data_IF_499366930617
#
_entry.id   IF_499366930617
#
_cell.length_a   1.000
_cell.length_b   1.000
_cell.length_c   1.000
_cell.angle_alpha   90.00
_cell.angle_beta   90.00
_cell.angle_gamma   90.00
#
_symmetry.space_group_name_H-M   'P 1'
#
loop_
_entity.id
_entity.type
_entity.pdbx_description
1 polymer ?
#
# COMPACT_ATOMS: atom_id res chain seq x y z
N UNK A 1 -30.98 -5.25 -10.80
CA UNK A 1 -30.57 -6.51 -10.99
C UNK A 1 -29.25 -6.22 -10.55
N UNK A 2 -28.96 -7.35 -9.60
CA UNK A 2 -27.54 -7.12 -9.21
C UNK A 2 -26.35 -7.88 -10.12
N UNK A 3 -25.05 -7.26 -10.45
CA UNK A 3 -24.35 -7.78 -10.95
C UNK A 3 -22.93 -7.66 -10.35
N UNK A 4 -21.86 -8.64 -10.38
CA UNK A 4 -20.89 -8.88 -9.61
C UNK A 4 -19.71 -8.39 -10.65
N UNK A 5 -19.07 -7.01 -9.84
CA UNK A 5 -17.78 -6.41 -11.03
C UNK A 5 -16.35 -7.15 -10.52
N UNK A 6 -15.55 -7.14 -11.57
CA UNK A 6 -13.88 -6.72 -11.06
C UNK A 6 -13.44 -5.45 -11.39
N UNK A 7 -12.00 -5.08 -10.72
CA UNK A 7 -11.30 -4.04 -11.79
C UNK A 7 -11.61 -2.69 -10.37
N UNK A 8 -11.57 -1.80 -11.29
CA UNK A 8 -11.48 -0.06 -10.44
C UNK A 8 -12.76 0.37 -10.45
N UNK A 9 -13.37 0.44 -9.76
CA UNK A 9 -14.89 1.51 -9.33
C UNK A 9 -14.77 2.88 -10.12
N UNK A 10 -14.06 3.27 -10.25
CA UNK A 10 -13.69 4.39 -10.31
C UNK A 10 -13.70 4.67 -12.04
N UNK A 11 -13.29 3.72 -12.67
CA UNK A 11 -13.75 3.50 -13.71
C UNK A 11 -15.55 2.54 -14.47
N UNK A 12 -16.23 2.56 -13.54
CA UNK A 12 -17.58 2.50 -13.71
C UNK A 12 -18.28 3.17 -14.43
N UNK A 13 -19.06 2.72 -15.35
CA UNK A 13 -19.96 3.83 -15.98
C UNK A 13 -21.31 3.72 -15.59
N UNK A 14 -21.63 3.22 -14.22
CA UNK A 14 -23.03 3.63 -13.82
C UNK A 14 -23.28 4.89 -13.43
N UNK A 15 -24.48 4.85 -13.17
CA UNK A 15 -24.99 6.84 -13.18
C UNK A 15 -24.11 7.44 -11.82
N UNK A 16 -24.11 6.19 -10.92
CA UNK A 16 -23.41 6.43 -9.90
C UNK A 16 -22.49 5.99 -9.01
N UNK A 17 -21.66 6.17 -8.76
CA UNK A 17 -20.44 5.32 -7.93
C UNK A 17 -20.36 5.85 -6.41
N UNK A 18 -20.27 4.52 -5.37
CA UNK A 18 -20.11 4.91 -3.59
C UNK A 18 -18.72 5.07 -3.65
N UNK A 19 -18.69 5.81 -2.79
CA UNK A 19 -17.62 6.42 -1.92
C UNK A 19 -17.67 5.91 -0.56
N UNK A 20 -17.24 4.63 0.09
CA UNK A 20 -16.76 4.91 1.78
C UNK A 20 -16.11 5.56 2.31
N UNK A 21 -16.84 6.25 3.34
CA UNK A 21 -16.52 7.75 3.99
C UNK A 21 -16.57 7.29 5.36
N UNK A 22 -16.19 8.25 6.59
CA UNK A 22 -16.15 8.63 7.82
C UNK A 22 -17.08 9.85 7.48
N UNK A 23 -17.67 9.88 8.72
CA UNK A 23 -18.24 11.56 8.76
C UNK A 23 -17.39 12.51 9.61
N UNK A 24 -16.19 12.21 9.98
CA UNK A 24 -14.84 13.69 10.43
C UNK A 24 -13.97 14.00 9.32
N UNK A 25 -14.72 14.23 7.93
CA UNK A 25 -13.93 14.63 6.79
C UNK A 25 -12.57 14.02 6.47
N UNK A 26 -11.96 13.04 6.88
CA UNK A 26 -10.83 12.32 6.12
C UNK A 26 -10.65 11.06 5.25
N UNK A 27 -10.45 11.85 3.86
CA UNK A 27 -10.50 10.73 3.14
C UNK A 27 -8.42 10.33 2.91
N UNK A 28 -7.72 10.10 3.92
CA UNK A 28 -6.52 9.48 4.04
C UNK A 28 -6.23 8.36 3.63
N UNK A 29 -7.07 7.04 3.31
CA UNK A 29 -6.58 5.74 2.84
C UNK A 29 -7.71 4.98 1.95
N UNK A 30 -6.80 4.10 1.53
CA UNK A 30 -7.94 3.16 0.69
C UNK A 30 -8.65 4.07 0.01
N UNK A 31 -9.94 3.44 -0.44
CA UNK A 31 -11.19 3.86 -1.43
C UNK A 31 -11.38 5.33 -1.66
N UNK A 32 -11.68 5.80 -0.48
CA UNK A 32 -11.77 7.16 0.15
C UNK A 32 -10.43 7.79 -0.17
N UNK A 33 -9.26 7.83 -0.35
CA UNK A 33 -8.09 8.60 -0.83
C UNK A 33 -7.87 8.20 -2.28
N UNK A 34 -8.54 7.24 -3.00
CA UNK A 34 -8.53 7.59 -4.19
C UNK A 34 -9.61 8.45 -5.23
N UNK A 35 -11.04 8.76 -4.31
CA UNK A 35 -11.95 9.59 -4.48
C UNK A 35 -11.46 10.47 -4.21
N UNK A 36 -10.96 10.89 -3.21
CA UNK A 36 -10.54 12.04 -3.28
C UNK A 36 -9.90 12.70 -4.72
N UNK A 37 -8.85 12.22 -4.76
CA UNK A 37 -7.70 12.11 -6.00
C UNK A 37 -8.71 12.16 -7.24
N UNK A 38 -8.95 11.60 -7.41
CA UNK A 38 -10.35 11.19 -8.41
C UNK A 38 -11.38 12.16 -8.88
N UNK A 39 -11.72 12.95 -7.65
CA UNK A 39 -12.99 13.73 -7.78
C UNK A 39 -12.90 14.94 -6.58
N UNK A 40 -12.04 15.40 -6.64
CA UNK A 40 -11.64 17.00 -5.77
C UNK A 40 -13.05 17.40 -5.00
N UNK A 41 -13.84 17.90 -6.60
CA UNK A 41 -15.05 18.55 -5.93
C UNK A 41 -15.85 18.24 -4.94
N UNK A 42 -16.16 16.96 -5.68
CA UNK A 42 -16.66 15.44 -4.14
C UNK A 42 -16.02 15.36 -2.44
N UNK A 43 -14.56 15.99 -3.15
CA UNK A 43 -13.96 15.88 -1.47
C UNK A 43 -14.31 17.33 -1.11
N UNK A 44 -14.54 18.42 -1.39
CA UNK A 44 -14.77 19.13 -0.83
C UNK A 44 -15.74 19.46 -0.33
N UNK A 45 -17.56 18.98 -1.12
CA UNK A 45 -18.62 18.74 -0.62
C UNK A 45 -18.22 18.11 0.51
N UNK A 46 -18.13 17.11 0.20
CA UNK A 46 -17.92 16.10 1.45
C UNK A 46 -17.31 16.47 3.26
N UNK A 47 -16.09 17.25 2.84
CA UNK A 47 -15.74 17.79 4.27
C UNK A 47 -16.09 18.64 4.74
N UNK A 48 -16.98 19.96 3.55
CA UNK A 48 -18.11 20.69 4.19
C UNK A 48 -19.46 20.19 5.29
N UNK A 49 -19.59 18.99 4.17
CA UNK A 49 -20.51 18.55 5.45
C UNK A 49 -20.46 17.72 6.30
N UNK A 50 -19.25 17.58 6.99
CA UNK A 50 -18.47 16.75 7.83
C UNK A 50 -18.25 18.05 8.88
N UNK A 51 -17.62 19.45 8.43
CA UNK A 51 -17.45 20.40 9.47
C UNK A 51 -18.91 21.12 9.84
N UNK A 52 -20.16 20.96 9.18
CA UNK A 52 -21.13 21.61 9.13
C UNK A 52 -22.22 20.19 10.11
N UNK A 53 -21.17 19.20 10.08
CA UNK A 53 -22.27 17.78 11.22
C UNK A 53 -23.40 17.56 10.66
N UNK A 54 -23.58 17.91 9.47
CA UNK A 54 -24.98 17.36 8.47
C UNK A 54 -24.79 16.10 7.63
N UNK A 55 -23.53 15.74 8.29
CA UNK A 55 -23.50 13.93 7.35
C UNK A 55 -22.81 13.22 8.61
N UNK A 56 -23.98 12.06 8.93
CA UNK A 56 -24.11 11.60 9.77
C UNK A 56 -24.32 10.00 9.19
N UNK A 57 -24.31 8.69 10.28
CA UNK A 57 -24.17 7.60 10.32
C UNK A 57 -25.59 7.40 9.92
N UNK A 58 -25.80 6.37 8.68
CA UNK A 58 -27.38 6.24 8.24
C UNK A 58 -27.88 7.09 6.97
N UNK A 59 -27.03 8.49 6.72
CA UNK A 59 -27.21 9.30 5.70
C UNK A 59 -26.44 8.94 4.88
N UNK A 60 -26.82 10.13 3.80
CA UNK A 60 -25.51 9.55 2.58
C UNK A 60 -25.71 11.08 1.96
N UNK A 61 -24.28 11.22 1.56
CA UNK A 61 -24.74 12.80 0.69
C UNK A 61 -24.18 12.29 -0.91
N UNK A 62 -24.50 12.52 -1.77
CA UNK A 62 -24.69 13.07 -3.38
C UNK A 62 -24.17 13.86 -3.78
N UNK A 63 -23.24 13.91 -4.60
CA UNK A 63 -22.53 15.20 -5.18
C UNK A 63 -22.68 14.70 -6.59
N UNK A 64 -23.06 15.87 -7.24
CA UNK A 64 -23.43 15.99 -8.63
C UNK A 64 -21.65 16.14 -9.22
N UNK A 65 -21.51 15.25 -10.63
CA UNK A 65 -20.34 15.37 -11.39
C UNK A 65 -20.53 15.90 -12.24
N UNK A 66 -19.85 17.52 -12.95
CA UNK A 66 -20.21 17.62 -13.84
C UNK A 66 -19.47 17.43 -14.80
N UNK A 67 -19.96 16.30 -15.55
CA UNK A 67 -19.85 15.06 -16.30
C UNK A 67 -20.68 15.11 -17.82
N UNK A 68 -20.04 15.07 -19.03
CA UNK A 68 -21.35 14.64 -20.15
C UNK A 68 -21.83 13.40 -20.23
N UNK A 69 -20.51 11.91 -19.85
CA UNK A 69 -20.78 10.84 -19.42
C UNK A 69 -20.92 9.94 -17.77
N UNK A 70 -21.13 8.96 -17.98
CA UNK A 70 -21.74 8.06 -16.64
C UNK A 70 -19.68 8.36 -15.80
N UNK A 71 -19.69 8.47 -14.80
CA UNK A 71 -20.91 8.33 -13.44
C UNK A 71 -20.95 9.89 -13.45
N UNK A 72 -22.63 10.33 -13.33
CA UNK A 72 -22.96 11.37 -12.78
C UNK A 72 -23.14 12.07 -11.41
N UNK A 73 -23.04 11.05 -10.51
CA UNK A 73 -22.77 11.33 -9.08
C UNK A 73 -21.88 10.36 -8.48
N UNK A 74 -21.20 11.16 -7.44
CA UNK A 74 -20.66 10.32 -6.29
C UNK A 74 -21.38 10.35 -5.40
N UNK A 75 -21.55 8.87 -4.90
CA UNK A 75 -22.48 8.91 -3.93
C UNK A 75 -21.43 8.47 -2.26
N UNK A 76 -21.54 9.31 -1.05
CA UNK A 76 -20.25 9.14 -0.07
C UNK A 76 -21.23 8.85 1.24
N UNK A 77 -20.80 7.04 1.30
CA UNK A 77 -21.65 6.59 2.02
C UNK A 77 -20.70 6.60 3.77
N UNK A 78 -21.14 7.22 4.76
CA UNK A 78 -20.65 6.88 5.89
C UNK A 78 -21.00 5.41 6.41
N UNK A 79 -19.90 4.89 6.68
CA UNK A 79 -19.38 3.60 7.35
C UNK A 79 -19.04 3.52 8.89
N UNK A 80 -18.74 4.63 9.52
CA UNK A 80 -17.59 4.55 10.76
C UNK A 80 -17.88 6.46 10.96
N UNK A 81 -18.10 6.81 12.11
CA UNK A 81 -17.76 7.88 12.95
C UNK A 81 -16.37 8.34 12.72
N UNK A 82 -15.60 7.45 12.92
CA UNK A 82 -14.04 8.14 13.19
C UNK A 82 -13.21 7.26 11.90
N UNK A 83 -12.13 7.67 11.66
CA UNK A 83 -11.54 7.09 10.95
C UNK A 83 -10.37 5.45 11.22
N UNK A 84 -9.90 5.68 12.23
CA UNK A 84 -9.37 5.24 12.97
C UNK A 84 -10.99 3.45 13.66
N UNK A 85 -11.73 3.87 13.80
CA UNK A 85 -12.67 3.54 13.97
C UNK A 85 -13.30 1.80 13.09
N UNK A 86 -13.89 1.35 14.26
CA UNK A 86 -14.38 0.03 12.93
C UNK A 86 -16.10 0.36 12.17
N UNK A 87 -16.36 -0.07 11.68
CA UNK A 87 -17.35 -0.06 10.63
C UNK A 87 -18.34 -0.90 11.87
N UNK A 88 -19.53 -1.34 11.37
CA UNK A 88 -20.90 -1.67 12.50
C UNK A 88 -21.65 -1.93 11.25
N UNK A 89 -22.52 -3.04 11.56
CA UNK A 89 -23.79 -3.57 10.07
C UNK A 89 -24.55 -2.95 10.71
N UNK A 90 -24.96 -2.29 11.63
CA UNK A 90 -26.30 -1.14 11.69
C UNK A 90 -26.47 -0.40 11.11
N UNK A 91 -24.47 0.92 10.90
CA UNK A 91 -24.23 1.51 10.38
C UNK A 91 -24.56 1.11 8.61
N UNK A 92 -24.41 0.37 8.05
CA UNK A 92 -24.43 -0.58 6.53
C UNK A 92 -25.89 -0.26 6.26
N UNK A 93 -26.70 -1.11 6.99
CA UNK A 93 -28.15 -1.44 7.29
C UNK A 93 -28.80 0.05 6.68
N UNK A 94 -28.49 1.03 7.91
CA UNK A 94 -29.36 2.18 7.68
C UNK A 94 -28.85 3.12 6.22
N UNK A 95 -27.50 2.72 6.21
CA UNK A 95 -26.96 3.86 4.97
C UNK A 95 -27.27 3.03 3.79
N UNK A 96 -27.82 2.09 3.40
CA UNK A 96 -28.72 1.20 2.26
C UNK A 96 -30.11 1.77 2.18
N UNK A 97 -30.87 1.82 3.47
CA UNK A 97 -32.05 2.90 3.60
C UNK A 97 -32.11 3.76 2.85
N UNK A 98 -30.78 4.76 3.24
CA UNK A 98 -30.86 6.02 2.71
C UNK A 98 -30.66 5.90 1.14
N UNK A 99 -29.73 5.08 0.74
CA UNK A 99 -29.40 4.86 -0.50
C UNK A 99 -30.64 4.11 -1.41
N UNK A 100 -31.51 3.43 -1.36
CA UNK A 100 -33.06 3.13 -1.96
C UNK A 100 -33.31 4.75 -2.27
N UNK A 101 -33.69 5.47 -0.67
CA UNK A 101 -34.19 6.45 -0.77
C UNK A 101 -33.98 7.88 -1.96
N UNK A 102 -32.60 7.70 -2.14
CA UNK A 102 -31.35 8.59 -2.58
C UNK A 102 -31.60 7.99 -4.58
N UNK A 103 -31.38 7.13 -4.78
CA UNK A 103 -31.82 6.10 -6.26
C UNK A 103 -32.86 6.69 -6.89
N UNK A 104 -33.59 6.55 -6.06
CA UNK A 104 -35.26 6.86 -6.09
C UNK A 104 -35.82 8.06 -6.60
N UNK A 105 -35.24 9.31 -5.61
CA UNK A 105 -35.03 10.67 -6.42
C UNK A 105 -34.46 10.88 -7.37
N UNK A 106 -33.00 10.72 -7.42
CA UNK A 106 -32.58 11.04 -8.65
C UNK A 106 -32.77 10.59 -9.70
N UNK A 107 -33.68 9.10 -10.06
CA UNK A 107 -33.91 8.41 -10.22
C UNK A 107 -32.74 7.55 -11.30
N UNK A 108 -31.92 6.85 -10.65
CA UNK A 108 -30.77 6.29 -11.24
C UNK A 108 -30.88 5.34 -11.69
N UNK A 109 -30.57 4.23 -12.30
CA UNK A 109 -30.87 3.27 -13.19
C UNK A 109 -29.62 2.23 -12.80
N UNK A 110 -28.21 2.86 -12.86
CA UNK A 110 -27.31 1.64 -12.29
C UNK A 110 -26.32 2.79 -11.05
N UNK A 111 -25.92 1.83 -10.10
CA UNK A 111 -24.87 2.16 -9.30
C UNK A 111 -23.99 0.96 -8.86
N UNK A 112 -23.08 1.60 -8.76
CA UNK A 112 -21.41 1.01 -8.28
C UNK A 112 -21.30 0.66 -6.52
N UNK A 113 -21.58 -0.53 -6.66
CA UNK A 113 -21.25 -0.47 -4.85
C UNK A 113 -20.01 -1.37 -4.37
N UNK A 114 -19.18 -0.32 -3.91
CA UNK A 114 -18.13 -1.44 -3.25
C UNK A 114 -18.21 -2.03 -2.12
N UNK A 115 -17.09 -3.00 -1.82
CA UNK A 115 -17.28 -3.44 -0.32
C UNK A 115 -17.65 -2.83 0.99
N UNK A 116 -18.31 -2.54 1.72
CA UNK A 116 -19.52 -0.89 2.33
C UNK A 116 -18.74 -1.87 3.90
N UNK A 117 -17.71 -0.45 4.40
CA UNK A 117 -17.17 -1.84 5.31
C UNK A 117 -16.35 -2.22 6.16
N UNK A 118 -16.50 -3.70 4.98
CA UNK A 118 -15.49 -4.25 4.63
C UNK A 118 -13.81 -4.40 4.39
N UNK A 119 -13.36 -3.44 4.35
CA UNK A 119 -11.49 -2.57 4.17
C UNK A 119 -11.19 -2.47 5.40
N UNK A 120 -10.96 -0.70 5.02
CA UNK A 120 -10.43 -0.49 6.73
C UNK A 120 -11.83 -0.35 7.82
N UNK A 121 -12.69 -0.99 7.59
CA UNK A 121 -13.84 -0.98 8.75
C UNK A 121 -14.23 -2.51 9.52
N UNK A 122 -13.29 -3.36 8.35
CA UNK A 122 -12.70 -4.58 9.28
C UNK A 122 -14.41 -5.47 9.69
N UNK A 123 -15.07 -5.49 8.80
CA UNK A 123 -16.68 -5.73 8.45
C UNK A 123 -16.32 -7.38 7.88
N UNK A 124 -17.06 -8.88 7.93
CA UNK A 124 -17.06 -9.84 7.44
C UNK A 124 -17.90 -9.12 5.97
N UNK A 125 -16.89 -9.82 4.70
CA UNK A 125 -17.93 -9.39 3.50
C UNK A 125 -18.97 -10.16 3.43
N UNK A 126 -18.80 -11.70 3.64
CA UNK A 126 -20.21 -11.89 3.53
C UNK A 126 -21.22 -12.05 4.46
N UNK A 127 -20.99 -11.67 5.37
CA UNK A 127 -22.36 -10.28 6.31
C UNK A 127 -22.87 -9.25 5.56
N UNK A 128 -21.80 -8.33 4.92
CA UNK A 128 -22.22 -7.36 3.93
C UNK A 128 -22.98 -7.31 2.56
N UNK A 129 -21.98 -8.82 2.21
CA UNK A 129 -22.97 -8.59 1.19
C UNK A 129 -24.40 -9.13 1.17
N UNK A 130 -24.54 -10.08 2.10
CA UNK A 130 -25.95 -10.58 2.26
C UNK A 130 -26.90 -9.50 2.59
N UNK A 131 -26.53 -8.57 3.55
CA UNK A 131 -27.11 -7.54 3.66
C UNK A 131 -27.37 -6.09 2.45
N UNK A 132 -26.70 -6.26 1.40
CA UNK A 132 -26.69 -5.48 0.05
C UNK A 132 -27.54 -6.31 -0.60
N UNK A 133 -27.64 -7.29 -0.52
CA UNK A 133 -28.84 -8.77 -1.40
C UNK A 133 -29.87 -8.22 -0.55
N UNK A 134 -30.10 -8.52 0.43
CA UNK A 134 -31.61 -8.44 0.88
C UNK A 134 -32.77 -7.14 0.72
N UNK A 135 -31.83 -6.21 1.24
CA UNK A 135 -31.96 -4.76 1.01
C UNK A 135 -32.36 -4.19 -0.33
N UNK A 136 -31.76 -4.83 -1.46
CA UNK A 136 -31.42 -4.08 -2.67
C UNK A 136 -32.69 -4.80 -3.94
N UNK A 137 -32.91 -6.01 -3.13
CA UNK A 137 -33.79 -6.70 -3.97
C UNK A 137 -35.05 -6.46 -4.44
N UNK A 138 -35.78 -5.59 -3.64
CA UNK A 138 -36.93 -5.05 -3.91
C UNK A 138 -37.07 -3.74 -4.83
N UNK A 139 -35.52 -3.30 -5.50
CA UNK A 139 -35.32 -2.55 -6.46
C UNK A 139 -34.69 -3.30 -7.98
N UNK A 140 -35.68 -4.11 -8.62
CA UNK A 140 -35.06 -5.03 -9.96
C UNK A 140 -34.90 -4.28 -11.20
N UNK A 141 -35.49 -2.95 -11.00
CA UNK A 141 -35.49 -2.24 -12.15
C UNK A 141 -33.82 -1.58 -12.11
N UNK A 142 -33.06 -1.49 -11.27
CA UNK A 142 -31.64 -0.37 -10.96
C UNK A 142 -30.63 -1.89 -11.19
N UNK A 143 -29.70 -1.54 -11.58
CA UNK A 143 -28.61 -2.72 -11.97
C UNK A 143 -27.59 -2.13 -10.65
N UNK A 144 -26.91 -3.12 -9.95
CA UNK A 144 -26.51 -2.97 -8.81
C UNK A 144 -25.23 -3.91 -9.10
N UNK A 145 -23.98 -3.09 -9.72
CA UNK A 145 -22.89 -3.49 -9.50
C UNK A 145 -21.73 -3.86 -7.77
N UNK A 146 -21.88 -4.75 -8.14
CA UNK A 146 -21.52 -5.15 -6.66
C UNK A 146 -19.37 -5.32 -6.98
N UNK A 147 -18.68 -4.72 -6.43
CA UNK A 147 -17.03 -4.56 -6.33
C UNK A 147 -16.74 -5.49 -4.62
N UNK A 148 -16.73 -6.64 -4.76
CA UNK A 148 -16.33 -7.79 -3.59
C UNK A 148 -14.68 -7.00 -3.72
N UNK A 149 -14.07 -7.40 -1.98
CA UNK A 149 -13.36 -6.62 -1.64
C UNK A 149 -12.41 -7.28 -2.57
N UNK A 150 -11.24 -6.44 -3.42
CA UNK A 150 -9.96 -7.02 -4.24
C UNK A 150 -8.99 -5.50 -3.70
N UNK A 151 -7.98 -5.68 -4.05
CA UNK A 151 -7.20 -4.83 -4.16
C UNK A 151 -7.24 -4.00 -5.57
N UNK A 152 -7.60 -2.99 -5.13
CA UNK A 152 -8.47 -2.11 -6.30
C UNK A 152 -7.25 -1.61 -7.13
N UNK A 153 -6.76 -1.44 -8.13
CA UNK A 153 -5.55 -0.29 -8.89
C UNK A 153 -5.88 0.57 -9.24
N UNK A 154 -4.99 1.47 -8.54
CA UNK A 154 -4.88 3.25 -8.41
C UNK A 154 -5.55 3.76 -9.85
N UNK A 155 -6.20 4.47 -10.59
CA UNK A 155 -6.27 5.61 -11.63
C UNK A 155 -5.21 6.61 -10.79
N UNK A 156 -3.91 6.80 -11.26
CA UNK A 156 -3.00 7.42 -11.67
C UNK A 156 -2.86 8.71 -12.61
N UNK A 157 -3.48 9.79 -12.43
CA UNK A 157 -3.89 10.84 -13.39
C UNK A 157 -2.90 11.67 -13.18
N UNK A 158 -1.55 11.35 -12.28
CA UNK A 158 -0.63 12.01 -12.78
C UNK A 158 0.46 11.28 -13.33
N UNK A 159 0.90 12.56 -13.91
CA UNK A 159 2.27 11.96 -14.94
C UNK A 159 3.08 11.34 -14.43
N UNK A 160 3.63 10.26 -15.55
CA UNK A 160 4.42 8.88 -15.22
C UNK A 160 5.43 9.65 -14.76
N UNK A 161 6.16 9.60 -13.66
CA UNK A 161 7.56 10.14 -13.39
C UNK A 161 8.77 9.47 -14.04
N UNK A 162 10.16 10.56 -14.45
CA UNK A 162 10.92 9.61 -14.68
C UNK A 162 11.59 8.98 -14.40
N UNK A 163 12.13 7.70 -14.82
CA UNK A 163 12.98 6.60 -14.65
C UNK A 163 14.20 7.65 -14.15
N UNK A 164 14.78 6.51 -13.01
CA UNK A 164 16.28 7.55 -12.30
C UNK A 164 16.85 6.05 -11.82
N UNK A 165 17.87 6.47 -11.72
CA UNK A 165 18.95 5.41 -11.34
C UNK A 165 18.20 4.77 -10.28
N UNK A 166 17.75 5.43 -8.59
CA UNK A 166 17.55 5.00 -7.83
C UNK A 166 16.33 3.82 -8.25
N UNK A 167 15.45 4.54 -8.73
CA UNK A 167 14.09 3.98 -9.44
C UNK A 167 14.34 2.37 -10.01
N UNK A 168 15.08 2.87 -10.78
CA UNK A 168 15.99 1.85 -11.83
C UNK A 168 16.39 0.47 -11.15
N UNK A 169 17.24 0.82 -9.76
CA UNK A 169 17.95 0.00 -9.48
C UNK A 169 16.64 -1.22 -8.03
N UNK A 170 15.85 0.08 -7.71
CA UNK A 170 14.76 -0.85 -6.85
C UNK A 170 13.98 -1.49 -7.48
N UNK A 171 13.46 -1.34 -8.74
CA UNK A 171 12.44 -2.24 -9.71
C UNK A 171 13.12 -2.93 -10.16
N UNK A 172 14.50 -3.12 -10.32
CA UNK A 172 15.54 -4.06 -11.28
C UNK A 172 15.57 -5.59 -9.98
N UNK A 173 16.26 -4.48 -8.70
CA UNK A 173 15.73 -5.60 -7.22
C UNK A 173 14.69 -6.13 -7.06
N UNK A 174 13.74 -5.52 -7.12
CA UNK A 174 12.13 -6.20 -7.10
C UNK A 174 12.05 -7.33 -8.04
N UNK A 175 12.87 -7.33 -9.03
CA UNK A 175 12.17 -8.18 -10.42
C UNK A 175 13.23 -9.41 -9.62
N UNK A 176 14.47 -9.24 -9.54
CA UNK A 176 15.43 -10.35 -9.03
C UNK A 176 14.91 -10.92 -7.84
N UNK A 177 14.37 -10.34 -7.18
CA UNK A 177 13.91 -10.83 -5.82
C UNK A 177 13.13 -11.48 -6.23
N UNK A 178 11.55 -11.27 -6.87
CA UNK A 178 10.84 -12.27 -7.34
C UNK A 178 10.75 -13.16 -8.42
N UNK A 179 11.85 -13.15 -9.35
CA UNK A 179 12.40 -13.94 -10.02
C UNK A 179 12.87 -15.84 -9.77
N UNK A 180 13.79 -14.89 -7.97
CA UNK A 180 14.22 -16.32 -7.56
C UNK A 180 13.35 -17.15 -6.76
N UNK A 181 11.81 -16.95 -6.75
CA UNK A 181 11.16 -17.68 -5.73
C UNK A 181 9.50 -17.86 -6.88
N UNK A 182 8.91 -19.20 -6.63
CA UNK A 182 8.14 -19.92 -7.15
C UNK A 182 7.11 -19.12 -6.36
N UNK A 183 6.54 -18.36 -7.19
CA UNK A 183 4.95 -17.48 -6.84
C UNK A 183 5.18 -16.64 -5.78
N UNK A 184 6.06 -16.36 -5.22
CA UNK A 184 6.58 -15.46 -4.01
C UNK A 184 5.99 -14.27 -4.51
N UNK A 185 4.99 -13.81 -3.27
CA UNK A 185 4.48 -12.01 -3.43
C UNK A 185 5.26 -11.52 -2.41
N UNK A 186 6.54 -10.12 -3.00
CA UNK A 186 7.26 -9.43 -2.39
C UNK A 186 5.96 -8.15 -1.44
N UNK A 187 6.64 -8.33 -0.79
CA UNK A 187 5.93 -7.49 0.58
C UNK A 187 6.80 -5.77 0.91
N UNK A 188 6.00 -4.78 1.28
CA UNK A 188 6.37 -3.51 1.55
C UNK A 188 7.46 -3.35 2.35
N UNK A 189 7.86 -4.88 3.08
CA UNK A 189 8.79 -4.77 4.31
C UNK A 189 10.17 -4.91 3.52
N UNK A 190 9.67 -5.67 2.56
CA UNK A 190 10.98 -6.20 2.01
C UNK A 190 11.44 -5.41 1.13
N UNK A 191 10.32 -4.38 -0.08
CA UNK A 191 10.99 -3.28 -0.48
C UNK A 191 11.42 -2.45 0.16
N UNK A 192 11.52 -2.09 1.54
CA UNK A 192 12.29 -0.72 2.28
C UNK A 192 13.59 -1.20 2.60
N UNK A 193 13.66 -3.02 2.91
CA UNK A 193 14.80 -3.65 3.25
C UNK A 193 15.88 -4.00 2.10
N UNK A 194 15.43 -3.69 0.67
CA UNK A 194 16.28 -3.97 -0.31
C UNK A 194 16.79 -2.49 -0.95
N UNK A 195 15.38 -1.16 -0.55
CA UNK A 195 16.63 -0.08 -0.62
C UNK A 195 17.13 0.37 0.53
N UNK A 196 17.11 -0.24 1.73
CA UNK A 196 18.41 0.04 2.72
C UNK A 196 19.63 -0.22 2.56
N UNK A 197 19.50 -1.33 1.60
CA UNK A 197 20.77 -2.15 1.27
C UNK A 197 21.13 -1.48 0.02
N UNK A 198 20.87 -0.70 -0.71
CA UNK A 198 20.85 0.18 -1.85
C UNK A 198 21.87 1.50 -1.52
N UNK A 199 21.05 1.99 -0.12
CA UNK A 199 21.70 3.27 0.33
C UNK A 199 22.77 2.59 1.25
N UNK A 200 23.46 1.82 1.73
CA UNK A 200 24.20 1.18 2.50
C UNK A 200 25.41 0.86 1.33
N UNK A 201 25.23 0.44 0.50
CA UNK A 201 26.31 0.45 -0.56
C UNK A 201 26.59 1.61 -1.35
N UNK A 202 26.11 3.13 -1.35
CA UNK A 202 26.34 4.25 -1.79
C UNK A 202 25.63 4.53 -2.33
N UNK A 203 24.27 4.02 -3.33
CA UNK A 203 23.34 4.45 -4.09
C UNK A 203 22.92 5.87 -3.43
N UNK A 204 22.75 7.03 -4.46
CA UNK A 204 22.63 8.43 -4.25
C UNK A 204 20.89 8.33 -3.65
N UNK A 205 20.19 7.75 -3.17
CA UNK A 205 19.07 8.05 -2.99
C UNK A 205 18.72 9.39 -1.71
N UNK A 206 18.71 10.71 -2.77
CA UNK A 206 18.56 11.75 -1.90
C UNK A 206 17.26 11.84 -1.11
N UNK A 207 18.03 12.51 -0.11
CA UNK A 207 16.23 12.23 1.55
C UNK A 207 16.04 11.16 2.08
N UNK A 208 16.52 9.62 1.77
CA UNK A 208 16.47 8.50 2.36
C UNK A 208 17.16 7.95 3.03
N UNK A 209 16.73 8.70 4.69
CA UNK A 209 17.47 8.53 5.80
C UNK A 209 16.56 7.14 6.85
N UNK A 210 16.99 6.31 6.96
CA UNK A 210 16.83 5.08 7.86
C UNK A 210 16.80 5.39 9.70
N UNK A 211 16.24 4.73 10.25
CA UNK A 211 16.20 4.66 11.68
C UNK A 211 15.47 3.33 12.23
N UNK A 212 15.73 3.19 13.53
CA UNK A 212 15.57 1.68 14.01
C UNK A 212 14.17 1.93 14.44
N UNK A 213 13.43 0.11 13.44
CA UNK A 213 12.01 0.31 13.96
C UNK A 213 11.95 -0.95 13.89
N UNK A 214 10.81 -1.76 14.68
CA UNK A 214 9.89 -2.64 14.73
C UNK A 214 10.19 -4.01 14.11
N UNK A 215 10.86 -3.80 12.66
CA UNK A 215 10.76 -4.81 12.00
C UNK A 215 12.07 -4.43 10.83
N UNK A 216 13.24 -3.93 12.01
CA UNK A 216 14.62 -3.47 11.31
C UNK A 216 14.61 -2.10 10.71
N UNK A 217 15.57 -1.78 10.12
CA UNK A 217 15.75 -0.35 9.30
C UNK A 217 14.57 0.00 8.74
N UNK A 218 14.02 1.09 8.89
CA UNK A 218 12.43 1.43 8.14
C UNK A 218 12.99 2.83 8.18
N UNK A 219 12.69 3.94 6.72
CA UNK A 219 12.67 5.10 6.48
C UNK A 219 11.22 5.64 6.08
N UNK A 220 10.99 6.76 6.55
CA UNK A 220 9.21 7.30 6.54
C UNK A 220 9.19 7.61 4.97
N UNK A 221 10.17 8.44 4.50
CA UNK A 221 9.94 8.96 3.23
C UNK A 221 9.47 8.12 1.94
N UNK A 222 10.04 6.38 2.14
CA UNK A 222 9.67 5.55 1.18
C UNK A 222 8.31 5.55 0.49
N UNK A 223 7.20 5.67 1.43
CA UNK A 223 6.12 6.10 1.54
C UNK A 223 5.99 7.12 0.13
N UNK A 224 6.41 8.48 0.33
CA UNK A 224 6.42 9.37 -0.70
C UNK A 224 6.54 8.48 -2.22
N UNK A 225 7.90 7.94 -2.40
CA UNK A 225 8.12 7.27 -3.66
C UNK A 225 7.24 6.41 -3.84
N UNK A 226 7.05 5.68 -3.14
CA UNK A 226 6.14 4.39 -3.81
C UNK A 226 5.13 4.76 -4.17
N UNK A 227 3.96 5.90 -3.51
CA UNK A 227 2.95 6.47 -3.72
C UNK A 227 3.12 7.34 -5.78
N UNK A 228 4.42 7.78 -6.08
CA UNK A 228 4.70 8.27 -7.24
C UNK A 228 4.90 7.39 -8.16
N UNK A 229 5.60 5.93 -7.65
CA UNK A 229 5.64 5.22 -8.38
C UNK A 229 4.63 3.91 -8.80
N UNK A 230 3.76 4.30 -7.64
CA UNK A 230 1.90 3.72 -7.73
C UNK A 230 1.50 3.80 -9.03
N UNK A 231 0.94 2.75 -9.73
CA UNK A 231 0.31 2.56 -11.36
C UNK A 231 1.32 3.03 -12.45
N UNK A 232 2.27 3.49 -11.95
CA UNK A 232 3.26 3.85 -13.34
C UNK A 232 4.37 2.78 -13.26
N UNK A 233 5.15 2.03 -12.34
CA UNK A 233 5.88 1.20 -12.46
C UNK A 233 5.87 -0.07 -11.60
N UNK A 234 4.94 0.11 -10.35
CA UNK A 234 4.20 -0.99 -9.20
C UNK A 234 2.61 -0.43 -9.31
N UNK A 235 2.13 -1.88 -8.79
CA UNK A 235 0.78 -1.98 -8.00
C UNK A 235 0.13 -2.82 -6.90
N UNK A 236 -0.19 -2.38 -5.86
CA UNK A 236 -0.18 -3.08 -4.65
C UNK A 236 -0.30 -1.41 -3.64
N UNK A 237 0.35 -0.99 -3.57
CA UNK A 237 0.59 0.04 -2.63
C UNK A 237 -0.13 0.98 -2.59
N UNK A 238 -1.32 1.39 -3.14
CA UNK A 238 -1.87 2.18 -3.54
C UNK A 238 -3.56 2.33 -2.80
N UNK A 239 -3.78 1.14 -2.06
CA UNK A 239 -4.84 0.88 -1.56
C UNK A 239 -4.68 1.61 0.01
N UNK A 240 -3.42 2.33 0.33
CA UNK A 240 -3.32 2.84 1.82
C UNK A 240 -3.57 1.87 2.88
N UNK A 241 -3.36 1.02 2.39
CA UNK A 241 -3.25 -0.12 4.02
C UNK A 241 -1.77 0.13 4.66
N UNK A 242 -0.55 0.30 3.56
CA UNK A 242 0.67 0.40 4.18
C UNK A 242 1.07 -1.04 5.22
N UNK A 243 0.56 -1.86 5.34
CA UNK A 243 1.12 -3.11 6.10
C UNK A 243 2.72 -3.35 5.65
N UNK A 244 2.90 -4.47 6.75
CA UNK A 244 4.62 -4.78 6.34
C UNK A 244 4.16 -5.91 5.41
N UNK A 245 3.39 -6.76 5.44
CA UNK A 245 2.60 -7.53 4.20
C UNK A 245 2.37 -7.18 3.19
N UNK A 246 1.57 -5.80 3.28
CA UNK A 246 1.12 -5.17 1.84
C UNK A 246 1.78 -5.42 0.46
N UNK A 247 1.39 -6.36 -0.56
CA UNK A 247 1.90 -6.81 -1.55
C UNK A 247 2.49 -6.07 -2.55
N UNK A 248 3.42 -6.16 -3.16
CA UNK A 248 3.31 -4.92 -4.25
C UNK A 248 4.45 -5.90 -5.76
N UNK A 249 3.40 -5.11 -6.92
CA UNK A 249 4.06 -6.17 -7.86
C UNK A 249 4.70 -5.35 -9.08
N UNK A 250 5.30 -6.16 -9.92
CA UNK A 250 6.08 -4.45 -11.14
C UNK A 250 5.06 -4.97 -12.09
N UNK A 251 4.79 -3.66 -12.63
CA UNK A 251 4.05 -3.11 -14.09
C UNK A 251 5.45 -4.23 -15.16
N UNK A 252 4.84 -4.78 -16.15
CA UNK A 252 5.78 -5.69 -17.05
C UNK A 252 6.90 -4.96 -18.12
N UNK A 253 5.86 -3.22 -18.07
CA UNK A 253 6.93 -2.66 -18.99
C UNK A 253 7.88 -1.91 -18.04
N UNK A 254 7.31 -1.35 -16.88
CA UNK A 254 8.52 -0.57 -16.24
C UNK A 254 9.67 -1.72 -15.80
N UNK A 255 9.38 -2.83 -15.74
CA UNK A 255 10.50 -4.02 -15.20
C UNK A 255 11.72 -3.44 -16.81
N UNK A 256 11.21 -3.91 -17.83
CA UNK A 256 12.19 -3.91 -18.98
C UNK A 256 13.45 -2.16 -19.32
N UNK A 257 12.03 -1.14 -19.24
CA UNK A 257 12.78 0.04 -18.64
C UNK A 257 13.62 0.54 -17.93
N UNK A 258 13.71 -0.86 -16.61
CA UNK A 258 14.28 -0.02 -15.62
C UNK A 258 15.29 -1.10 -15.76
N UNK A 259 15.51 -2.54 -16.54
CA UNK A 259 16.79 -2.65 -16.86
C UNK A 259 17.83 -2.27 -17.35
N UNK A 260 17.29 -1.60 -18.85
CA UNK A 260 17.81 -1.06 -19.73
C UNK A 260 18.66 0.26 -19.12
N UNK A 261 17.40 0.87 -18.61
CA UNK A 261 18.21 2.22 -18.00
C UNK A 261 19.97 1.73 -16.81
N UNK A 262 19.52 0.93 -16.28
CA UNK A 262 20.42 0.43 -15.44
C UNK A 262 22.04 -0.01 -16.28
N UNK A 263 21.93 -0.82 -17.33
CA UNK A 263 22.65 -0.82 -18.58
C UNK A 263 23.60 0.93 -18.83
N UNK A 264 22.78 1.55 -18.81
CA UNK A 264 23.53 2.72 -19.69
C UNK A 264 23.97 3.45 -18.37
N UNK A 265 23.99 2.89 -16.84
CA UNK A 265 24.51 3.42 -15.39
C UNK A 265 25.06 2.57 -14.57
N UNK A 266 26.55 2.17 -15.24
CA UNK A 266 27.45 1.63 -15.09
C UNK A 266 27.78 1.00 -13.09
N UNK A 267 27.88 2.70 -13.03
CA UNK A 267 27.67 2.79 -11.00
C UNK A 267 26.29 2.33 -10.81
N UNK A 268 25.35 2.35 -11.04
CA UNK A 268 24.03 2.13 -9.88
C UNK A 268 24.11 0.41 -10.59
N UNK A 269 24.31 0.18 -11.81
CA UNK A 269 24.16 -1.30 -11.91
C UNK A 269 25.65 -2.54 -10.84
N UNK A 270 26.80 -1.75 -10.58
CA UNK A 270 27.56 -2.12 -9.57
C UNK A 270 26.98 -2.45 -8.55
N UNK A 271 26.38 -1.23 -8.08
CA UNK A 271 25.97 -1.43 -6.57
C UNK A 271 24.42 -2.24 -6.81
N UNK A 272 23.45 -2.24 -7.79
CA UNK A 272 22.78 -3.01 -7.74
C UNK A 272 22.83 -5.14 -7.52
N UNK A 273 24.17 -4.92 -8.26
CA UNK A 273 24.91 -6.29 -8.58
C UNK A 273 25.43 -7.11 -7.26
N UNK A 274 26.17 -5.48 -6.42
CA UNK A 274 26.52 -5.98 -5.28
C UNK A 274 25.32 -6.28 -4.47
N UNK A 275 24.36 -5.90 -4.27
CA UNK A 275 23.04 -5.39 -3.27
C UNK A 275 22.59 -7.19 -4.18
N UNK A 276 22.31 -7.59 -4.87
CA UNK A 276 21.56 -8.55 -5.68
C UNK A 276 22.31 -9.87 -4.94
N UNK A 277 23.60 -9.82 -5.08
CA UNK A 277 24.31 -11.01 -4.59
C UNK A 277 24.33 -11.22 -3.05
N UNK A 278 24.67 -9.91 -2.30
CA UNK A 278 24.37 -9.69 -1.06
C UNK A 278 23.18 -10.73 -0.45
N UNK A 279 21.85 -10.30 -0.94
CA UNK A 279 20.63 -10.94 -0.44
C UNK A 279 20.34 -12.60 -0.72
N UNK A 280 21.14 -13.19 -1.89
CA UNK A 280 20.98 -14.39 -2.12
C UNK A 280 20.75 -15.49 -0.68
N UNK A 281 19.65 -16.18 -1.05
CA UNK A 281 19.37 -17.35 0.35
C UNK A 281 18.56 -16.19 1.52
N UNK A 282 18.45 -15.17 1.43
CA UNK A 282 17.78 -14.26 2.42
C UNK A 282 16.48 -13.59 1.81
N UNK A 283 15.86 -14.19 0.42
CA UNK A 283 14.54 -13.55 -0.24
C UNK A 283 13.54 -14.26 0.40
N UNK A 284 13.46 -13.51 1.78
CA UNK A 284 11.63 -14.00 2.51
C UNK A 284 11.88 -12.73 3.66
N UNK A 285 10.82 -12.67 3.82
CA UNK A 285 9.96 -11.34 4.99
C UNK A 285 11.07 -11.62 6.20
N UNK A 286 11.48 -12.83 6.86
CA UNK A 286 11.97 -12.76 8.03
C UNK A 286 13.84 -12.67 7.14
N UNK A 287 13.94 -13.15 6.20
CA UNK A 287 15.34 -12.96 5.70
C UNK A 287 15.89 -11.72 5.80
N UNK A 288 14.81 -11.15 4.67
CA UNK A 288 15.38 -9.67 4.80
C UNK A 288 15.60 -8.45 6.21
N UNK A 289 14.40 -8.87 7.23
CA UNK A 289 14.59 -8.75 8.43
C UNK A 289 15.57 -8.50 9.38
N UNK A 290 16.13 -10.10 9.29
CA UNK A 290 17.26 -10.55 9.83
C UNK A 290 18.41 -9.76 9.27
N UNK A 291 19.01 -10.13 8.10
CA UNK A 291 20.15 -9.70 7.39
C UNK A 291 20.04 -7.89 7.70
N UNK A 292 19.22 -7.16 7.42
CA UNK A 292 18.84 -5.83 7.40
C UNK A 292 19.07 -5.61 9.19
N UNK A 293 18.83 -6.34 9.66
CA UNK A 293 18.73 -5.81 11.14
C UNK A 293 20.56 -5.97 11.77
N UNK A 294 21.10 -7.25 11.42
CA UNK A 294 22.26 -7.97 11.70
C UNK A 294 23.06 -6.67 10.79
N UNK A 295 23.09 -6.27 9.85
CA UNK A 295 23.60 -5.19 9.10
C UNK A 295 23.84 -3.39 9.92
N UNK A 296 22.55 -3.13 10.24
CA UNK A 296 22.62 -1.99 11.41
C UNK A 296 22.90 -2.42 12.35
N UNK A 297 22.67 -3.08 13.33
CA UNK A 297 23.68 -3.89 14.65
C UNK A 297 24.94 -3.87 14.31
N UNK A 298 25.84 -4.56 13.34
CA UNK A 298 27.15 -4.29 12.96
C UNK A 298 27.60 -2.60 12.53
N UNK A 299 26.66 -2.20 12.06
CA UNK A 299 27.29 -0.87 10.90
C UNK A 299 27.33 0.76 12.14
N UNK A 300 25.98 0.34 12.98
CA UNK A 300 25.57 1.92 13.55
C UNK A 300 25.30 1.60 14.81
N UNK A 301 25.42 0.73 15.30
CA UNK A 301 25.18 0.12 16.75
C UNK A 301 26.59 0.73 17.49
N UNK A 302 27.49 -0.13 16.87
CA UNK A 302 28.92 -0.28 17.62
C UNK A 302 29.92 0.27 17.20
N UNK A 303 29.44 1.37 16.45
CA UNK A 303 30.54 2.64 15.96
C UNK A 303 31.95 1.33 15.36
N UNK A 304 33.50 2.12 15.32
CA UNK A 304 33.89 1.80 14.97
C UNK A 304 34.80 0.27 15.92
N UNK A 305 34.14 -0.22 16.48
CA UNK A 305 34.59 -1.75 17.16
C UNK A 305 34.28 -2.70 16.59
N UNK A 306 35.69 -3.86 16.46
CA UNK A 306 35.60 -5.37 16.39
C UNK A 306 34.75 -6.06 16.63
N UNK A 307 33.66 -6.01 15.78
CA UNK A 307 33.16 -7.11 16.72
C UNK A 307 32.82 -8.67 16.94
N UNK A 308 32.44 -9.51 18.08
CA UNK A 308 32.27 -10.84 18.37
C UNK A 308 31.07 -10.76 17.74
N UNK A 309 31.02 -11.94 17.33
CA UNK A 309 30.05 -13.66 17.13
C UNK A 309 28.98 -12.62 18.73
N UNK A 310 29.46 -12.74 19.41
CA UNK A 310 28.86 -12.70 20.65
C UNK A 310 28.11 -11.33 20.74
N UNK A 311 28.89 -10.16 20.39
CA UNK A 311 28.33 -9.10 20.19
C UNK A 311 27.11 -8.58 19.14
N UNK A 312 27.53 -8.93 18.02
CA UNK A 312 26.19 -9.23 17.01
C UNK A 312 24.48 -10.13 17.30
N UNK A 313 24.98 -11.06 18.01
CA UNK A 313 23.96 -11.78 18.51
C UNK A 313 23.18 -10.92 20.04
N UNK A 314 23.88 -10.19 20.76
CA UNK A 314 23.12 -9.80 21.71
C UNK A 314 22.90 -7.99 21.38
N UNK A 315 23.39 -7.49 20.35
CA UNK A 315 23.02 -6.49 19.49
C UNK A 315 21.29 -6.63 19.14
N UNK A 316 21.34 -7.64 18.26
CA UNK A 316 19.79 -8.58 18.00
C UNK A 316 19.10 -8.68 18.49
N UNK A 317 19.60 -9.38 20.01
CA UNK A 317 18.47 -10.01 20.72
C UNK A 317 18.09 -8.95 21.19
N UNK A 318 18.70 -7.53 22.03
CA UNK A 318 18.30 -6.48 22.04
C UNK A 318 17.87 -5.13 21.35
N UNK A 319 17.69 -5.78 20.62
CA UNK A 319 16.58 -4.95 19.54
C UNK A 319 15.25 -4.40 19.89
N UNK A 320 14.68 -6.09 20.10
CA UNK A 320 13.21 -5.84 20.54
C UNK A 320 12.80 -7.12 21.42
N UNK A 321 11.69 -7.71 22.36
CA UNK A 321 11.36 -8.75 22.37
C UNK A 321 10.82 -9.59 21.33
N UNK A 322 10.32 -9.50 20.77
CA UNK A 322 10.38 -9.77 19.48
C UNK A 322 11.87 -10.32 18.54
N UNK A 323 12.94 -10.14 18.47
CA UNK A 323 13.68 -10.38 17.90
C UNK A 323 15.14 -11.24 18.81
N UNK A 324 14.47 -10.45 20.28
CA UNK A 324 15.22 -11.75 21.65
C UNK A 324 14.82 -13.37 21.19
N UNK A 325 13.90 -13.81 20.27
CA UNK A 325 13.74 -14.98 19.40
C UNK A 325 14.51 -15.41 18.91
N UNK A 326 14.97 -14.43 17.77
CA UNK A 326 15.69 -15.17 16.74
C UNK A 326 16.85 -15.95 17.25
N UNK A 327 16.93 -17.06 16.40
CA UNK A 327 17.50 -18.39 16.89
C UNK A 327 19.33 -17.75 16.43
N UNK A 328 20.32 -17.26 17.28
CA UNK A 328 21.42 -17.85 17.08
C UNK A 328 22.27 -17.98 15.79
N UNK A 329 22.06 -19.02 15.41
CA UNK A 329 22.47 -19.23 14.15
C UNK A 329 22.56 -18.74 13.05
N UNK A 330 21.28 -18.31 13.13
CA UNK A 330 20.40 -17.39 11.40
C UNK A 330 21.17 -15.97 11.81
N UNK A 331 21.16 -15.93 12.76
CA UNK A 331 21.99 -14.41 13.15
C UNK A 331 23.52 -14.00 12.51
N UNK A 332 24.10 -15.67 13.35
CA UNK A 332 25.39 -15.74 12.75
C UNK A 332 25.86 -16.09 11.20
N UNK A 333 24.56 -16.94 10.68
CA UNK A 333 24.33 -16.83 9.35
C UNK A 333 24.16 -15.61 8.21
N UNK A 334 23.62 -14.55 8.79
CA UNK A 334 23.58 -13.86 8.27
C UNK A 334 24.84 -12.90 8.12
N UNK A 335 25.19 -12.47 9.72
CA UNK A 335 26.77 -11.75 9.66
C UNK A 335 27.52 -12.63 9.00
N UNK A 336 27.93 -13.75 8.70
CA UNK A 336 28.91 -14.56 8.01
C UNK A 336 28.81 -13.81 6.09
N UNK A 337 27.59 -14.01 5.85
CA UNK A 337 26.71 -13.49 4.47
C UNK A 337 27.76 -12.25 4.35
N UNK A 338 27.33 -11.14 5.33
CA UNK A 338 27.42 -9.41 5.23
C UNK A 338 28.80 -9.36 5.10
N UNK A 339 29.78 -10.06 6.24
CA UNK A 339 31.44 -10.32 5.69
C UNK A 339 31.96 -10.97 4.50
N UNK A 340 31.62 -12.09 4.19
CA UNK A 340 31.96 -12.54 2.66
C UNK A 340 31.33 -11.76 1.48
N UNK A 341 30.31 -10.99 1.69
CA UNK A 341 30.51 -10.14 0.59
C UNK A 341 30.52 -8.45 0.65
N UNK A 342 31.29 -8.40 1.87
CA UNK A 342 31.91 -6.96 1.94
C UNK A 342 30.55 -5.61 2.29
N UNK A 343 29.53 -6.20 2.84
CA UNK A 343 28.76 -5.70 3.50
C UNK A 343 28.65 -4.67 4.42
N UNK A 344 30.01 -4.88 5.50
CA UNK A 344 29.89 -4.36 6.35
C UNK A 344 30.99 -3.06 6.16
N UNK A 345 31.41 -2.87 5.13
CA UNK A 345 32.42 -1.75 4.66
C UNK A 345 31.29 -0.90 4.58
N UNK A 346 30.43 -0.25 4.32
CA UNK A 346 29.58 0.68 4.09
C UNK A 346 28.51 1.02 5.32
N UNK A 347 27.71 2.05 5.80
CA UNK A 347 26.68 2.74 6.28
C UNK A 347 25.74 3.21 5.92
N UNK A 348 24.44 2.73 5.95
CA UNK A 348 23.26 3.33 5.38
C UNK A 348 23.17 4.73 6.49
N UNK A 349 22.61 5.83 5.50
CA UNK A 349 21.90 7.22 5.98
C UNK A 349 21.39 7.12 7.16
N UNK A 350 21.66 7.63 8.46
CA UNK A 350 20.94 7.58 9.70
C UNK A 350 20.33 8.89 10.09
N UNK A 351 18.93 8.82 11.33
CA UNK A 351 18.77 10.55 11.44
C UNK A 351 20.39 10.94 12.93
#
# INVERSE_FOLDING_TARGET
MIIYQTGNILHDQADAIINTVNTVGVMGKGLALQFKKAFPDNFKAYKKACDDKSLVIGQILSVPLNSISAPFYVINFPTKVHWKGRSKLESIEQGLNSLKAEVKRLELKSVAIPALGSGLGGLPWQQVELLIKEHLADMPDVEWRIYPPQAAPMLNKTKRPAMTTGRAAVLGLIERYVSTGFGYRLSLLEVQKLVYFLTAVGEPLNKVVFQKHHYGPYADVLRHVLDKMEGHFISGYADGLNKPETPIELKGDAVIEALNYLEQHTETKQRFDKVAKLIEGFESQNGMELLSTVHWVATQEYGDKVLTSEDVINGVHGWSARKANMKSAHILAAWNRLREQGGLDSKAPTL
#
